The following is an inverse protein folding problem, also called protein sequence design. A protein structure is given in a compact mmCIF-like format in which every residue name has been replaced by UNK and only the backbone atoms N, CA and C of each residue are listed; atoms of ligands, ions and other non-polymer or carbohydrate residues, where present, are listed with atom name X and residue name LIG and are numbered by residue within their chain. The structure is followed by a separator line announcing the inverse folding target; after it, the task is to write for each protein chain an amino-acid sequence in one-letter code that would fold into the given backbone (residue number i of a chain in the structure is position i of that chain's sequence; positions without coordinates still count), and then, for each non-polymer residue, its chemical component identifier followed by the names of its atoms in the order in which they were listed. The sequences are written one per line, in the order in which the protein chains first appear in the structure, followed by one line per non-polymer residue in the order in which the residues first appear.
data_IF_976158295332
#
_entry.id   IF_976158295332
#
_cell.length_a   1.000
_cell.length_b   1.000
_cell.length_c   1.000
_cell.angle_alpha   90.00
_cell.angle_beta   90.00
_cell.angle_gamma   90.00
#
_symmetry.space_group_name_H-M   'P 1'
#
loop_
_entity.id
_entity.type
_entity.pdbx_description
1 polymer ?
#
# COMPACT_ATOMS: atom_id res chain seq x y z
N UNK A 1 10.44 -12.80 8.15
CA UNK A 1 9.26 -12.26 8.14
C UNK A 1 9.37 -11.00 6.89
N UNK A 2 8.11 -10.67 6.28
CA UNK A 2 8.20 -9.92 5.04
C UNK A 2 7.85 -8.64 5.21
N UNK A 3 8.98 -7.77 4.95
CA UNK A 3 8.97 -6.42 4.66
C UNK A 3 8.37 -5.92 3.35
N UNK A 4 7.07 -5.43 3.32
CA UNK A 4 6.18 -4.94 2.34
C UNK A 4 6.53 -3.61 2.02
N UNK A 5 7.82 -3.15 1.12
CA UNK A 5 8.19 -1.76 0.94
C UNK A 5 7.32 -1.03 0.28
N UNK A 6 6.51 -0.12 1.22
CA UNK A 6 5.51 0.90 0.54
C UNK A 6 5.93 1.91 -1.29
N UNK A 7 7.07 1.95 -0.36
CA UNK A 7 7.80 3.03 -1.58
C UNK A 7 8.18 1.97 -2.99
N UNK A 8 7.80 1.16 -3.16
CA UNK A 8 7.94 0.11 -4.07
C UNK A 8 6.57 -0.32 -4.66
N UNK A 9 5.25 0.35 -3.90
CA UNK A 9 4.36 -0.12 -4.66
C UNK A 9 3.96 1.27 -5.77
N UNK A 10 3.43 0.50 -6.73
CA UNK A 10 2.71 1.07 -8.08
C UNK A 10 1.41 1.49 -7.19
N UNK A 11 1.42 3.13 -6.50
CA UNK A 11 0.23 3.57 -6.35
C UNK A 11 -0.49 4.62 -7.58
N UNK A 12 -1.23 4.57 -8.20
CA UNK A 12 -1.89 5.37 -9.26
C UNK A 12 -2.86 6.10 -8.60
N UNK A 13 -3.19 5.83 -7.68
CA UNK A 13 -4.94 5.87 -7.10
C UNK A 13 -4.50 7.01 -5.67
N UNK A 14 -3.80 7.14 -5.22
CA UNK A 14 -3.05 8.29 -4.05
C UNK A 14 -3.52 7.27 -2.66
N UNK A 15 -3.88 6.40 -2.82
CA UNK A 15 -3.77 5.68 -1.83
C UNK A 15 -3.13 5.73 -0.45
N UNK A 16 -1.68 5.34 -0.81
CA UNK A 16 -0.87 5.88 0.22
C UNK A 16 -0.18 7.26 0.24
N UNK A 17 0.45 7.42 1.59
CA UNK A 17 0.28 8.43 1.64
C UNK A 17 1.74 8.93 2.89
N UNK A 18 2.04 9.98 2.83
CA UNK A 18 3.42 10.69 3.33
C UNK A 18 4.85 10.41 2.82
N UNK A 19 5.71 11.13 2.75
CA UNK A 19 7.07 10.82 2.23
C UNK A 19 7.85 11.06 3.28
N UNK A 20 8.00 9.76 3.80
CA UNK A 20 8.99 9.70 5.33
C UNK A 20 10.71 9.65 4.56
N UNK A 21 11.68 9.91 5.40
CA UNK A 21 12.70 9.52 4.76
C UNK A 21 13.57 8.66 4.23
N UNK A 22 12.88 7.17 5.28
CA UNK A 22 13.28 5.85 4.97
C UNK A 22 11.91 5.28 4.00
N UNK A 23 11.03 6.42 2.80
CA UNK A 23 10.41 5.42 1.67
C UNK A 23 9.41 4.65 2.29
N UNK A 24 8.71 4.86 4.21
CA UNK A 24 7.37 4.93 4.22
C UNK A 24 6.71 5.22 3.34
N UNK A 25 5.70 4.08 2.94
CA UNK A 25 4.19 5.01 3.19
C UNK A 25 2.67 4.36 3.59
N UNK A 26 1.96 5.27 3.84
CA UNK A 26 1.31 4.49 5.14
C UNK A 26 -0.35 5.22 4.22
N UNK A 27 -1.33 4.00 4.91
CA UNK A 27 -2.94 4.78 4.33
C UNK A 27 -3.93 4.59 5.82
N UNK A 28 -4.30 5.79 6.09
CA UNK A 28 -5.21 5.17 6.88
C UNK A 28 -6.92 5.54 6.68
N UNK A 29 -7.38 4.85 7.09
CA UNK A 29 -9.25 4.64 7.25
C UNK A 29 -9.65 4.86 8.19
N UNK A 30 -10.36 5.72 7.60
CA UNK A 30 -11.60 6.28 8.55
C UNK A 30 -12.79 5.56 9.73
N UNK A 31 -12.90 4.32 8.70
CA UNK A 31 -14.46 3.55 8.77
C UNK A 31 -13.97 2.29 7.90
N UNK A 32 -14.76 1.00 8.54
CA UNK A 32 -14.67 -0.14 7.91
C UNK A 32 -15.39 0.21 6.32
N UNK A 33 -16.15 1.16 6.49
CA UNK A 33 -16.67 1.57 4.43
C UNK A 33 -15.74 2.04 3.84
N UNK A 34 -15.06 3.17 4.48
CA UNK A 34 -14.10 3.38 3.57
C UNK A 34 -12.73 2.44 3.37
N UNK A 35 -12.87 1.36 4.29
CA UNK A 35 -11.36 0.20 3.68
C UNK A 35 -12.48 -0.97 2.84
N UNK A 36 -13.43 -0.99 2.46
CA UNK A 36 -14.63 -1.79 1.82
C UNK A 36 -14.18 -0.79 0.19
N UNK A 37 -14.53 0.13 0.27
CA UNK A 37 -14.74 1.29 -0.57
C UNK A 37 -13.50 1.06 -1.45
N UNK A 38 -11.88 0.78 -0.88
CA UNK A 38 -10.23 0.79 -1.43
C UNK A 38 -10.38 -0.38 -1.31
N UNK A 39 -11.02 -1.27 -1.15
CA UNK A 39 -10.54 -2.62 -1.08
C UNK A 39 -9.87 -3.15 -2.05
N UNK A 40 -10.36 -3.29 -2.93
CA UNK A 40 -9.34 -3.58 -4.94
C UNK A 40 -8.73 -2.73 -4.82
N UNK A 41 -8.01 -1.78 -4.44
CA UNK A 41 -7.19 -0.42 -4.50
C UNK A 41 -5.99 -1.29 -3.56
N UNK A 42 -6.11 -1.31 -2.28
CA UNK A 42 -4.94 -2.09 -1.40
C UNK A 42 -5.01 -3.36 -1.46
N UNK A 43 -5.65 -4.23 -2.23
CA UNK A 43 -5.33 -5.49 -2.51
C UNK A 43 -4.39 -5.52 -3.48
N UNK A 44 -4.49 -4.98 -4.43
CA UNK A 44 -3.65 -4.58 -5.72
C UNK A 44 -1.92 -4.09 -5.27
N UNK A 45 -2.21 -3.28 -4.42
CA UNK A 45 -0.84 -2.72 -3.56
C UNK A 45 -0.14 -3.81 -3.22
N UNK A 46 -1.19 -4.68 -2.38
CA UNK A 46 -0.41 -5.73 -1.76
C UNK A 46 0.03 -7.12 -3.07
N UNK A 47 -0.88 -7.02 -4.06
CA UNK A 47 -0.10 -7.93 -4.78
C UNK A 47 1.09 -7.73 -5.28
N UNK A 48 0.91 -6.50 -5.92
CA UNK A 48 2.29 -5.93 -6.22
C UNK A 48 3.36 -5.54 -5.18
N UNK A 49 3.27 -5.53 -4.35
CA UNK A 49 4.76 -5.54 -3.25
C UNK A 49 4.74 -7.03 -2.87
N UNK A 50 3.74 -7.81 -2.85
CA UNK A 50 4.45 -9.77 -3.07
C UNK A 50 5.06 -9.77 -3.91
N UNK A 51 4.71 -9.87 -5.26
CA UNK A 51 5.81 -10.06 -6.53
C UNK A 51 7.07 -9.34 -6.16
N UNK A 52 7.29 -8.34 -5.57
CA UNK A 52 8.63 -7.90 -5.31
C UNK A 52 9.84 -8.55 -4.16
N UNK A 53 8.93 -9.52 -3.26
CA UNK A 53 9.40 -10.31 -2.57
C UNK A 53 9.96 -11.58 -2.77
N UNK A 54 8.92 -12.02 -3.79
CA UNK A 54 9.74 -13.70 -4.29
C UNK A 54 10.74 -13.25 -5.48
N UNK A 55 11.80 -12.47 -4.92
CA UNK A 55 12.60 -12.24 -5.89
C UNK A 55 14.01 -12.14 -5.13
#
# INVERSE_FOLDING_TARGET
MIFLRGASASDPTGLLEGDYKDGRRLVSFKSIDDVKSKEKELKNIIQQLLKLVDK
#
